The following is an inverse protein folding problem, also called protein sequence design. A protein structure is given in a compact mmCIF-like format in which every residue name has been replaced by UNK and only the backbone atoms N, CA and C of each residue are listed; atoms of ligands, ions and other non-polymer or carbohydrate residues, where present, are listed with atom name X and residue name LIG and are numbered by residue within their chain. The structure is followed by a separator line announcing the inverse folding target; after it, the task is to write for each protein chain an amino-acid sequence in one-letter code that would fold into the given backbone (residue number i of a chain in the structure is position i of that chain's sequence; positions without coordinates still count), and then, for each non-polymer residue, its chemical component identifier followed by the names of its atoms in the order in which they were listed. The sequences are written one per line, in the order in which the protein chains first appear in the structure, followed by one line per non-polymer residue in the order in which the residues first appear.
data_IF_418826188280
#
_entry.id   IF_418826188280
#
_cell.length_a   1.000
_cell.length_b   1.000
_cell.length_c   1.000
_cell.angle_alpha   90.00
_cell.angle_beta   90.00
_cell.angle_gamma   90.00
#
_symmetry.space_group_name_H-M   'P 1'
#
loop_
_entity.id
_entity.type
_entity.pdbx_description
1 polymer ?
#
# COMPACT_ATOMS: atom_id res chain seq x y z
N UNK A 1 7.69 5.19 -11.43
CA UNK A 1 8.55 4.85 -12.76
C UNK A 1 8.02 6.33 -13.35
N UNK A 2 8.97 6.31 -14.69
CA UNK A 2 8.84 7.56 -15.67
C UNK A 2 7.81 6.96 -16.34
N UNK A 3 7.15 7.90 -17.41
CA UNK A 3 6.80 7.73 -18.17
C UNK A 3 6.92 7.39 -19.38
N UNK A 4 8.87 7.17 -19.16
CA UNK A 4 9.74 6.85 -20.25
C UNK A 4 10.36 5.59 -20.11
N UNK A 5 9.50 4.58 -18.76
CA UNK A 5 10.08 3.28 -18.80
C UNK A 5 9.20 2.04 -19.54
N UNK A 6 10.59 1.32 -20.44
CA UNK A 6 9.33 0.12 -21.03
C UNK A 6 9.28 -0.97 -20.08
N UNK A 7 8.58 -2.15 -20.57
CA UNK A 7 8.92 -3.40 -20.11
C UNK A 7 6.98 -3.60 -19.03
N UNK A 8 6.60 -4.87 -18.53
CA UNK A 8 5.84 -5.04 -17.97
C UNK A 8 5.81 -5.38 -16.63
N UNK A 9 4.95 -4.19 -16.31
CA UNK A 9 5.35 -3.13 -14.68
C UNK A 9 3.69 -2.89 -14.60
N UNK A 10 3.19 -3.44 -13.23
CA UNK A 10 2.47 -3.21 -12.26
C UNK A 10 2.66 -1.74 -11.10
N UNK A 11 2.23 -0.57 -11.36
CA UNK A 11 2.23 0.48 -10.75
C UNK A 11 1.04 0.23 -9.71
N UNK A 12 1.26 1.73 -8.63
CA UNK A 12 -0.37 1.89 -8.38
C UNK A 12 -0.51 1.42 -7.66
N UNK A 13 -0.05 -0.06 -6.77
CA UNK A 13 -0.60 -1.55 -5.96
C UNK A 13 -1.56 -0.41 -4.70
N UNK A 14 -2.56 -1.10 -4.51
CA UNK A 14 -3.26 -0.24 -2.88
C UNK A 14 -4.18 -1.24 -2.55
N UNK A 15 -3.92 -1.23 -1.18
CA UNK A 15 -3.62 -0.21 -0.18
C UNK A 15 -1.37 -0.58 -0.14
N UNK A 16 -0.70 0.46 -0.77
CA UNK A 16 0.76 0.39 -0.28
C UNK A 16 0.97 -0.03 0.15
N UNK A 17 2.51 -0.93 0.44
CA UNK A 17 2.86 -1.55 1.42
C UNK A 17 3.52 -1.09 2.80
N UNK A 18 3.26 0.39 2.70
CA UNK A 18 3.41 0.83 4.31
C UNK A 18 2.49 1.08 5.71
N UNK A 19 0.77 0.31 4.61
CA UNK A 19 0.11 -0.26 5.81
C UNK A 19 0.32 -1.20 6.13
N UNK A 20 -0.23 -1.04 7.31
CA UNK A 20 -0.08 -2.58 7.94
C UNK A 20 -0.62 -3.84 7.86
N UNK A 21 -1.88 -3.46 7.21
CA UNK A 21 -2.45 -4.22 7.03
C UNK A 21 -2.66 -4.82 5.20
N UNK A 22 -1.92 -4.08 4.55
CA UNK A 22 -1.75 -4.40 2.96
C UNK A 22 -1.25 -5.67 2.47
N UNK A 23 -1.98 -6.47 2.16
CA UNK A 23 -1.39 -7.94 1.37
C UNK A 23 0.09 -7.70 0.58
N UNK A 24 0.09 -6.27 -0.30
CA UNK A 24 1.73 -6.43 -0.82
C UNK A 24 2.65 -6.23 0.40
N UNK A 25 2.58 -5.35 1.28
CA UNK A 25 3.43 -5.50 2.69
C UNK A 25 3.89 -6.97 3.44
N UNK A 26 3.39 -7.94 2.77
CA UNK A 26 3.52 -9.29 3.22
C UNK A 26 3.85 -10.06 2.41
N UNK A 27 4.01 -9.65 0.92
CA UNK A 27 4.84 -10.79 -0.22
C UNK A 27 6.18 -11.24 0.09
N UNK A 28 6.51 -12.14 -0.40
CA UNK A 28 8.23 -12.76 0.46
C UNK A 28 8.42 -13.28 -1.04
N UNK A 29 9.87 -13.34 -1.10
CA UNK A 29 10.63 -14.42 -2.04
C UNK A 29 10.43 -15.47 -2.09
N UNK A 30 10.04 -15.84 -3.46
CA UNK A 30 9.09 -17.49 -3.72
C UNK A 30 7.42 -17.54 -3.35
N UNK A 31 7.28 -16.46 -3.05
CA UNK A 31 5.41 -16.84 -3.08
C UNK A 31 5.37 -16.10 -4.55
N UNK A 32 4.25 -17.21 -4.93
CA UNK A 32 3.56 -17.47 -6.47
C UNK A 32 2.55 -16.12 -6.44
N UNK A 33 2.90 -15.42 -8.29
CA UNK A 33 1.89 -14.38 -8.37
C UNK A 33 1.43 -14.55 -9.38
N UNK A 34 0.25 -14.58 -9.96
CA UNK A 34 -0.64 -14.30 -10.77
C UNK A 34 -0.87 -12.97 -11.49
N UNK A 35 -0.18 -12.93 -12.46
CA UNK A 35 -0.81 -11.34 -13.17
C UNK A 35 -1.60 -11.75 -14.80
N UNK A 36 -2.63 -11.96 -14.53
CA UNK A 36 -3.22 -12.25 -16.03
C UNK A 36 -4.17 -10.19 -16.40
N UNK A 37 -3.46 -10.27 -17.45
CA UNK A 37 -3.97 -8.39 -18.01
C UNK A 37 -5.24 -8.71 -18.83
N UNK A 38 -6.01 -10.06 -19.44
CA UNK A 38 -6.97 -9.91 -19.76
C UNK A 38 -8.09 -10.11 -19.02
N UNK A 39 -7.91 -10.58 -17.92
CA UNK A 39 -8.55 -11.51 -16.70
C UNK A 39 -8.82 -9.76 -15.71
N UNK A 40 -7.82 -8.88 -15.81
CA UNK A 40 -7.59 -7.91 -14.67
C UNK A 40 -7.29 -8.23 -13.45
N UNK A 41 -6.14 -9.43 -13.09
CA UNK A 41 -6.44 -9.90 -11.98
C UNK A 41 -4.69 -10.06 -11.88
N UNK A 42 -4.68 -9.05 -10.83
CA UNK A 42 -2.82 -9.55 -9.74
C UNK A 42 -3.54 -10.38 -8.69
N UNK A 43 -2.52 -11.43 -8.58
CA UNK A 43 -3.13 -12.33 -7.21
C UNK A 43 -1.97 -13.52 -6.75
N UNK A 44 -1.72 -13.07 -5.87
CA UNK A 44 -0.79 -13.75 -4.99
C UNK A 44 -1.03 -14.90 -3.85
N UNK A 45 -0.61 -15.89 -4.38
CA UNK A 45 -1.43 -17.63 -4.49
C UNK A 45 -0.72 -17.93 -2.82
N UNK A 46 -1.37 -16.88 -1.70
CA UNK A 46 -1.39 -17.02 -0.84
C UNK A 46 -2.97 -17.76 0.04
N UNK A 47 -3.31 -18.40 0.53
CA UNK A 47 -4.69 -19.08 1.74
C UNK A 47 -4.52 -17.17 2.46
N UNK A 48 -6.16 -17.70 2.93
CA UNK A 48 -6.75 -16.49 3.71
C UNK A 48 -6.05 -16.09 4.84
N UNK A 49 -5.45 -17.57 5.59
CA UNK A 49 -5.16 -17.64 6.87
C UNK A 49 -3.60 -17.56 6.81
N UNK A 50 -2.98 -17.48 5.84
CA UNK A 50 -1.71 -17.58 5.38
C UNK A 50 -1.19 -15.64 5.05
N UNK A 51 -2.29 -15.22 4.44
CA UNK A 51 -2.14 -13.79 4.62
C UNK A 51 -2.68 -13.20 6.51
N UNK A 52 -3.46 -13.39 6.80
CA UNK A 52 -4.09 -13.15 8.21
C UNK A 52 -2.81 -13.69 9.06
N UNK A 53 -2.05 -14.62 9.06
CA UNK A 53 -1.13 -14.73 10.01
C UNK A 53 0.06 -13.90 9.49
N UNK A 54 0.66 -13.32 8.21
CA UNK A 54 1.78 -12.75 7.88
C UNK A 54 1.52 -11.32 8.39
N UNK A 55 0.04 -11.26 8.22
CA UNK A 55 -0.27 -9.47 8.57
C UNK A 55 -0.08 -9.71 10.44
N UNK A 56 -0.94 -9.85 10.61
CA UNK A 56 -0.42 -10.33 12.16
C UNK A 56 0.91 -10.42 12.82
N UNK A 57 1.75 -11.33 12.48
CA UNK A 57 3.30 -11.08 12.19
C UNK A 57 3.86 -9.98 12.26
N UNK A 58 3.76 -9.31 11.10
CA UNK A 58 4.04 -7.86 11.13
C UNK A 58 4.14 -6.80 12.19
N UNK A 59 2.28 -6.82 12.32
CA UNK A 59 1.93 -6.40 13.58
C UNK A 59 2.77 -6.50 14.55
N UNK A 60 3.24 -7.29 15.09
CA UNK A 60 3.61 -7.81 16.36
C UNK A 60 5.11 -7.66 16.33
N UNK A 61 5.93 -6.79 15.17
CA UNK A 61 7.13 -7.41 15.55
C UNK A 61 7.58 -5.80 16.47
N UNK A 62 8.47 -5.95 16.90
CA UNK A 62 8.89 -4.99 18.43
C UNK A 62 8.95 -3.32 17.89
N UNK A 63 9.26 -2.77 16.90
CA UNK A 63 9.76 -1.81 16.35
C UNK A 63 8.42 -1.00 15.72
N UNK A 64 8.59 0.09 16.33
CA UNK A 64 7.29 1.13 15.75
C UNK A 64 7.23 1.19 14.20
N UNK A 65 6.46 0.87 13.36
CA UNK A 65 6.46 1.33 11.93
C UNK A 65 6.28 2.36 11.60
N UNK A 66 6.81 2.63 10.57
CA UNK A 66 7.08 4.57 10.35
C UNK A 66 5.67 5.00 9.90
N UNK A 67 4.66 3.80 9.34
CA UNK A 67 3.04 4.28 9.91
C UNK A 67 2.66 4.79 11.69
N UNK A 68 3.56 4.09 12.15
CA UNK A 68 2.59 4.63 13.25
C UNK A 68 3.74 5.65 14.41
N UNK A 69 4.65 5.93 13.43
CA UNK A 69 5.89 7.06 13.92
C UNK A 69 5.57 8.35 13.21
N UNK A 70 4.80 8.10 12.28
CA UNK A 70 4.16 9.32 11.64
C UNK A 70 2.98 10.46 12.66
N UNK A 71 2.94 10.02 13.54
CA UNK A 71 1.75 10.80 14.53
C UNK A 71 2.97 11.48 15.19
N UNK A 72 4.39 11.24 15.48
CA UNK A 72 5.33 11.85 16.27
C UNK A 72 6.26 12.86 15.22
N UNK A 73 5.99 12.80 14.08
CA UNK A 73 6.74 13.35 12.65
C UNK A 73 6.42 15.42 12.83
N UNK A 74 7.06 15.50 12.76
CA UNK A 74 6.95 17.02 12.50
C UNK A 74 7.37 18.09 11.52
N UNK A 75 6.48 18.89 11.23
CA UNK A 75 6.74 19.94 9.24
C UNK A 75 5.85 19.21 8.33
N UNK A 76 5.99 19.64 6.91
CA UNK A 76 5.59 19.06 5.85
C UNK A 76 6.02 17.35 5.94
N UNK A 77 6.67 16.92 6.26
CA UNK A 77 6.85 15.43 6.17
C UNK A 77 5.64 15.04 7.28
N UNK A 78 5.40 15.51 8.03
CA UNK A 78 4.55 14.79 9.19
C UNK A 78 3.04 14.92 8.86
N UNK A 79 2.50 16.50 8.02
CA UNK A 79 1.83 16.86 6.98
C UNK A 79 1.25 15.63 6.48
N UNK A 80 2.14 15.41 5.36
CA UNK A 80 2.61 14.43 4.18
C UNK A 80 2.03 12.99 4.43
N UNK A 81 2.86 12.50 5.33
CA UNK A 81 2.35 10.68 5.82
C UNK A 81 1.10 10.77 6.47
N UNK A 82 0.39 11.91 7.69
CA UNK A 82 -0.98 12.12 7.67
C UNK A 82 -2.23 11.75 7.17
N UNK A 83 -1.92 12.70 5.73
CA UNK A 83 -2.84 13.09 5.29
C UNK A 83 -2.76 12.97 3.89
N UNK A 84 -1.84 12.61 2.81
CA UNK A 84 -1.88 11.85 1.65
C UNK A 84 -2.55 10.50 1.75
N UNK A 85 -3.61 10.43 0.81
CA UNK A 85 -4.54 9.33 0.25
C UNK A 85 -3.48 8.37 -0.75
N UNK A 86 -4.64 7.40 -0.60
CA UNK A 86 -3.32 5.95 -1.19
C UNK A 86 -3.50 5.95 -2.57
N UNK A 87 -2.99 5.85 -3.18
CA UNK A 87 -2.76 6.20 -4.96
C UNK A 87 -3.84 5.70 -5.81
N UNK A 88 -5.16 4.84 -5.40
CA UNK A 88 -6.32 4.58 -6.21
C UNK A 88 -7.14 5.99 -6.16
N UNK A 89 -7.21 7.18 -5.01
CA UNK A 89 -7.91 8.34 -4.84
C UNK A 89 -6.91 9.11 -5.19
N UNK A 90 -6.03 8.90 -5.53
CA UNK A 90 -4.79 10.40 -6.75
C UNK A 90 -3.84 10.71 -6.09
N UNK A 91 -3.67 10.46 -4.85
CA UNK A 91 -2.22 10.70 -3.85
C UNK A 91 -2.29 11.95 -3.78
N UNK A 92 -3.45 12.30 -3.37
CA UNK A 92 -4.05 13.70 -2.84
C UNK A 92 -3.71 14.15 -1.40
N UNK A 93 -3.78 15.69 -0.66
CA UNK A 93 -4.41 15.11 0.91
C UNK A 93 -6.06 15.65 1.10
N UNK A 94 -6.14 14.79 1.86
CA UNK A 94 -7.39 14.11 2.01
C UNK A 94 -8.59 15.59 2.51
N UNK A 95 -7.81 15.88 3.25
CA UNK A 95 -8.52 17.82 3.21
C UNK A 95 -8.46 18.12 2.05
N UNK A 96 -7.86 18.33 1.12
CA UNK A 96 -8.13 18.93 -0.39
C UNK A 96 -8.86 18.94 -1.42
N UNK A 97 -9.76 17.10 -1.16
CA UNK A 97 -10.57 16.58 -1.76
C UNK A 97 -11.69 17.41 -2.11
N UNK A 98 -12.59 17.69 -3.34
CA UNK A 98 -13.30 18.05 -3.46
C UNK A 98 -15.10 17.06 -2.71
N UNK A 99 -15.65 18.03 -1.70
CA UNK A 99 -16.94 17.58 -1.43
C UNK A 99 -17.97 17.11 -2.71
N UNK A 100 -18.57 16.31 -3.22
CA UNK A 100 -19.47 16.07 -3.97
C UNK A 100 -20.78 17.27 -3.86
N UNK A 101 -20.87 17.88 -4.79
CA UNK A 101 -21.92 19.19 -4.72
C UNK A 101 -23.40 18.57 -4.03
N UNK A 102 -23.46 18.90 -3.05
CA UNK A 102 -24.94 18.86 -2.41
C UNK A 102 -26.09 18.81 -3.03
#
# INVERSE_FOLDING_TARGET
MSGTAGGTIGLKISPEAADPNSVLGIVRGGDMVTCDVESRLLHVHLSDAEISRRIEKRRTASAPSPWEARERITGYQGLYMRSVNQAQHGADFDFLTAREPS
#
